data_IF_159108831236
#
_entry.id   IF_159108831236
#
_cell.length_a   1.000
_cell.length_b   1.000
_cell.length_c   1.000
_cell.angle_alpha   90.00
_cell.angle_beta   90.00
_cell.angle_gamma   90.00
#
_symmetry.space_group_name_H-M   'P 1'
#
loop_
_entity.id
_entity.type
_entity.pdbx_description
1 polymer ?
#
# COMPACT_ATOMS: atom_id res chain seq x y z
N UNK A 1 -24.49 -1.43 -8.40
CA UNK A 1 -24.09 0.57 -8.37
C UNK A 1 -23.30 0.80 -8.97
N UNK A 2 -21.95 -0.34 -8.92
CA UNK A 2 -20.92 -0.26 -10.20
C UNK A 2 -21.06 -0.15 -12.04
N UNK A 3 -22.35 -0.64 -12.07
CA UNK A 3 -23.46 -0.22 -13.46
C UNK A 3 -23.65 0.95 -13.92
N UNK A 4 -23.92 1.44 -12.83
CA UNK A 4 -24.38 3.43 -12.84
C UNK A 4 -22.65 4.07 -13.01
N UNK A 5 -21.53 3.81 -12.81
CA UNK A 5 -20.39 4.45 -12.76
C UNK A 5 -19.78 4.01 -14.05
N UNK A 6 -19.96 2.64 -14.40
CA UNK A 6 -18.82 2.69 -15.82
C UNK A 6 -20.20 3.16 -17.00
N UNK A 7 -21.32 3.14 -16.99
CA UNK A 7 -22.50 3.83 -17.85
C UNK A 7 -21.80 5.57 -18.26
N UNK A 8 -21.74 5.90 -16.94
CA UNK A 8 -21.29 7.23 -16.43
C UNK A 8 -19.67 7.85 -17.14
N UNK A 9 -18.77 6.92 -16.95
CA UNK A 9 -17.78 6.78 -18.01
C UNK A 9 -17.58 7.03 -19.21
N UNK A 10 -18.44 6.21 -19.71
CA UNK A 10 -18.34 5.87 -21.19
C UNK A 10 -19.08 6.82 -21.63
N UNK A 11 -20.62 7.19 -21.40
CA UNK A 11 -21.32 8.49 -21.32
C UNK A 11 -20.46 9.47 -21.48
N UNK A 12 -19.36 10.08 -20.73
CA UNK A 12 -18.52 11.47 -20.28
C UNK A 12 -17.48 11.30 -21.46
N UNK A 13 -17.02 10.06 -22.19
CA UNK A 13 -15.65 9.94 -22.50
C UNK A 13 -16.17 9.73 -24.28
N UNK A 14 -17.64 9.53 -24.41
CA UNK A 14 -18.08 9.85 -25.59
C UNK A 14 -18.21 11.04 -25.75
N UNK A 15 -18.53 12.05 -24.29
CA UNK A 15 -19.08 13.27 -24.90
C UNK A 15 -18.08 14.01 -25.60
N UNK A 16 -16.40 13.67 -24.45
CA UNK A 16 -15.49 14.10 -24.90
C UNK A 16 -14.91 14.04 -26.38
N UNK A 17 -15.10 12.65 -26.92
CA UNK A 17 -15.07 12.81 -28.21
C UNK A 17 -15.47 13.39 -29.32
N UNK A 18 -16.81 13.42 -29.04
CA UNK A 18 -17.79 14.26 -29.67
C UNK A 18 -17.34 15.56 -29.95
N UNK A 19 -16.92 16.39 -28.72
CA UNK A 19 -16.45 17.83 -28.65
C UNK A 19 -15.33 17.99 -28.62
N UNK A 20 -14.23 17.32 -28.96
CA UNK A 20 -12.98 17.15 -29.43
C UNK A 20 -12.61 16.75 -30.78
N UNK A 21 -13.28 16.27 -31.46
CA UNK A 21 -13.04 15.12 -32.72
C UNK A 21 -14.09 15.19 -33.61
N UNK A 22 -15.60 15.73 -33.15
CA UNK A 22 -16.41 15.67 -34.04
C UNK A 22 -17.28 14.20 -34.30
N UNK A 23 -16.56 13.50 -33.62
CA UNK A 23 -16.99 11.64 -33.86
C UNK A 23 -17.18 11.08 -32.61
N UNK A 24 -18.76 10.13 -32.37
CA UNK A 24 -18.40 9.33 -31.02
C UNK A 24 -17.40 8.57 -30.86
N UNK A 25 -17.20 7.74 -29.85
CA UNK A 25 -15.64 7.32 -29.09
C UNK A 25 -15.52 6.21 -30.04
N UNK A 26 -16.79 4.81 -30.37
CA UNK A 26 -17.21 3.91 -31.16
C UNK A 26 -16.54 4.08 -32.50
N UNK A 27 -16.81 4.89 -33.26
CA UNK A 27 -16.42 5.49 -34.51
C UNK A 27 -15.04 5.88 -35.00
N UNK A 28 -14.27 6.22 -33.85
CA UNK A 28 -12.64 6.16 -33.78
C UNK A 28 -11.86 4.96 -33.43
N UNK A 29 -12.48 4.34 -33.33
CA UNK A 29 -11.62 3.29 -32.99
C UNK A 29 -12.27 1.69 -33.89
N UNK A 30 -13.29 2.30 -34.46
CA UNK A 30 -14.00 1.02 -35.73
C UNK A 30 -13.25 1.32 -37.19
N UNK A 31 -11.84 0.09 -37.00
CA UNK A 31 -11.78 0.22 -37.99
C UNK A 31 -12.88 -0.97 -38.41
N UNK A 32 -12.75 -1.23 -40.14
CA UNK A 32 -14.45 -1.98 -41.02
C UNK A 32 -13.74 -3.39 -40.86
N UNK A 33 -14.33 -3.81 -39.69
CA UNK A 33 -14.33 -5.68 -39.55
C UNK A 33 -15.37 -6.38 -40.09
N UNK A 34 -15.29 -6.89 -41.22
CA UNK A 34 -16.76 -7.53 -41.95
C UNK A 34 -16.98 -8.49 -40.93
N UNK A 35 -18.78 -8.44 -41.45
CA UNK A 35 -19.26 -8.66 -40.64
C UNK A 35 -19.87 -10.71 -40.48
N UNK A 36 -18.91 -11.17 -40.75
CA UNK A 36 -18.07 -12.49 -39.98
C UNK A 36 -17.31 -12.74 -38.45
N UNK A 37 -16.93 -11.68 -38.31
CA UNK A 37 -15.94 -10.80 -37.60
C UNK A 37 -16.63 -10.41 -36.35
N UNK A 38 -17.94 -9.86 -36.07
CA UNK A 38 -18.78 -9.27 -35.55
C UNK A 38 -19.43 -10.73 -34.19
N UNK A 39 -19.89 -11.56 -35.22
CA UNK A 39 -20.69 -12.96 -34.17
C UNK A 39 -19.40 -13.50 -33.31
N UNK A 40 -18.23 -13.69 -33.91
CA UNK A 40 -16.84 -14.43 -33.04
C UNK A 40 -16.54 -13.37 -32.00
N UNK A 41 -16.38 -11.98 -32.13
CA UNK A 41 -16.38 -10.58 -30.99
C UNK A 41 -17.70 -10.83 -30.31
N UNK A 42 -18.73 -11.11 -30.28
CA UNK A 42 -20.08 -11.18 -29.19
C UNK A 42 -19.94 -12.45 -28.74
N UNK A 43 -19.59 -13.43 -29.59
CA UNK A 43 -19.50 -14.94 -28.21
C UNK A 43 -18.12 -14.69 -27.60
N UNK A 44 -17.02 -13.94 -28.06
CA UNK A 44 -15.69 -14.07 -27.25
C UNK A 44 -16.05 -13.44 -26.03
N UNK A 45 -16.67 -12.08 -26.13
CA UNK A 45 -17.01 -11.45 -25.27
C UNK A 45 -18.48 -11.55 -24.50
N UNK A 46 -19.30 -12.57 -24.78
CA UNK A 46 -20.18 -13.18 -24.20
C UNK A 46 -19.36 -14.16 -22.97
N UNK A 47 -18.55 -15.15 -24.02
CA UNK A 47 -17.50 -16.02 -22.59
C UNK A 47 -16.64 -15.22 -21.88
N UNK A 48 -15.78 -14.24 -22.39
CA UNK A 48 -15.45 -13.45 -21.63
C UNK A 48 -15.95 -13.13 -20.51
N UNK A 49 -17.46 -12.01 -20.72
CA UNK A 49 -17.87 -12.03 -19.48
C UNK A 49 -18.38 -13.11 -18.44
N UNK A 50 -18.72 -14.31 -18.98
CA UNK A 50 -19.18 -15.19 -18.44
C UNK A 50 -18.09 -15.85 -17.71
N UNK A 51 -16.72 -16.10 -18.15
CA UNK A 51 -15.57 -16.21 -17.42
C UNK A 51 -15.10 -15.33 -16.52
N UNK A 52 -15.59 -13.55 -16.35
CA UNK A 52 -15.53 -12.80 -15.30
C UNK A 52 -16.53 -13.23 -14.10
N UNK A 53 -17.73 -13.94 -14.78
CA UNK A 53 -18.76 -13.90 -13.41
C UNK A 53 -18.61 -15.23 -13.09
N UNK A 54 -17.88 -16.38 -13.45
CA UNK A 54 -17.63 -17.46 -12.98
C UNK A 54 -16.32 -17.72 -12.56
N UNK A 55 -15.61 -16.48 -12.54
CA UNK A 55 -14.41 -16.34 -11.58
C UNK A 55 -14.48 -16.59 -10.09
N UNK A 56 -14.22 -17.05 -9.70
CA UNK A 56 -14.89 -17.25 -7.54
C UNK A 56 -13.88 -16.02 -7.17
N UNK A 57 -12.76 -15.40 -7.96
CA UNK A 57 -11.85 -14.07 -7.31
C UNK A 57 -12.68 -12.77 -7.58
N UNK A 58 -13.51 -12.87 -8.59
CA UNK A 58 -14.38 -11.83 -8.96
C UNK A 58 -14.89 -11.62 -7.55
N UNK A 59 -15.05 -10.61 -6.50
CA UNK A 59 -14.99 -9.66 -5.38
C UNK A 59 -16.01 -10.46 -4.70
N UNK A 60 -15.21 -11.58 -4.01
CA UNK A 60 -16.16 -12.36 -2.91
C UNK A 60 -16.68 -11.47 -1.58
N UNK A 61 -17.57 -11.42 -1.19
CA UNK A 61 -18.26 -10.73 -0.05
C UNK A 61 -17.48 -10.35 0.84
N UNK A 62 -16.51 -11.23 1.10
CA UNK A 62 -15.22 -10.86 2.09
C UNK A 62 -14.58 -9.70 1.68
N UNK A 63 -13.82 -9.55 0.54
CA UNK A 63 -13.34 -8.52 -0.15
C UNK A 63 -14.04 -7.44 -0.26
N UNK A 64 -15.51 -7.24 -0.50
CA UNK A 64 -15.47 -6.08 -0.34
C UNK A 64 -16.64 -5.80 0.98
N UNK A 65 -16.54 -6.62 1.82
CA UNK A 65 -16.69 -6.20 3.40
C UNK A 65 -15.50 -5.50 3.71
N UNK A 66 -14.66 -5.63 3.58
CA UNK A 66 -13.31 -5.55 4.54
C UNK A 66 -13.34 -3.67 3.64
N UNK A 67 -13.63 -3.77 2.61
CA UNK A 67 -13.43 -1.70 1.84
C UNK A 67 -15.06 -0.83 2.76
N UNK A 68 -15.47 -1.83 3.67
CA UNK A 68 -16.61 -1.41 4.22
C UNK A 68 -16.01 -0.20 5.47
N UNK A 69 -16.62 0.94 6.00
CA UNK A 69 -16.42 1.51 6.73
C UNK A 69 -16.20 1.44 7.84
N UNK A 70 -17.57 0.13 8.28
CA UNK A 70 -17.52 -0.29 9.58
C UNK A 70 -16.55 -0.97 9.97
N UNK A 71 -15.64 -1.42 9.43
CA UNK A 71 -14.26 -2.80 9.15
C UNK A 71 -13.17 -2.20 10.20
N UNK A 72 -12.69 -2.69 11.05
CA UNK A 72 -11.76 -2.36 11.80
C UNK A 72 -10.60 -2.41 10.78
N UNK A 73 -10.29 -3.45 9.76
CA UNK A 73 -9.02 -2.70 9.30
C UNK A 73 -9.61 -2.21 8.01
N UNK A 74 -10.33 -1.77 7.42
CA UNK A 74 -10.43 -0.33 6.77
C UNK A 74 -9.46 0.81 7.69
N UNK A 75 -10.32 0.90 8.86
CA UNK A 75 -9.72 2.32 9.24
C UNK A 75 -8.11 2.04 9.83
N UNK A 76 -7.70 0.81 10.36
CA UNK A 76 -6.12 0.61 10.56
C UNK A 76 -5.59 0.78 9.31
N UNK A 77 -6.19 0.22 8.02
CA UNK A 77 -5.50 0.51 6.83
C UNK A 77 -4.99 2.50 6.79
N UNK A 78 -6.22 3.10 6.46
CA UNK A 78 -6.35 4.17 6.86
C UNK A 78 -5.16 5.09 7.68
N UNK A 79 -5.02 4.35 8.58
CA UNK A 79 -4.11 5.28 9.54
C UNK A 79 -2.51 4.70 9.16
N UNK A 80 -2.17 3.33 8.84
CA UNK A 80 -1.55 3.13 8.17
C UNK A 80 -0.91 3.99 7.11
N UNK A 81 -1.57 4.41 5.87
CA UNK A 81 -1.71 5.20 4.93
C UNK A 81 -1.65 6.55 5.01
N UNK A 82 -2.28 7.10 6.78
CA UNK A 82 -2.02 8.81 6.80
C UNK A 82 -0.61 8.51 7.47
N UNK A 83 0.24 8.24 8.32
CA UNK A 83 1.22 7.72 8.69
C UNK A 83 2.23 8.03 7.87
N UNK A 84 1.92 6.77 6.69
CA UNK A 84 3.14 6.79 5.74
C UNK A 84 3.20 8.01 4.83
N UNK A 85 1.87 8.81 4.72
CA UNK A 85 1.97 10.04 4.08
C UNK A 85 2.20 11.16 4.92
N UNK A 86 2.71 11.56 6.17
CA UNK A 86 3.06 12.16 6.94
C UNK A 86 4.41 12.18 6.70
N UNK A 87 5.17 10.68 7.05
CA UNK A 87 6.77 10.19 6.50
C UNK A 87 6.93 10.67 4.99
N UNK A 88 6.71 10.68 3.84
CA UNK A 88 6.44 10.77 2.72
C UNK A 88 6.35 12.67 2.69
N UNK A 89 5.74 13.01 3.34
CA UNK A 89 5.43 14.45 3.02
C UNK A 89 6.56 15.42 3.45
N UNK A 90 7.37 14.74 5.01
CA UNK A 90 8.48 15.38 5.47
C UNK A 90 9.44 15.10 5.10
N UNK A 91 9.46 13.96 4.23
CA UNK A 91 10.51 13.67 3.87
C UNK A 91 10.90 14.55 2.85
N UNK A 92 9.95 14.32 1.58
CA UNK A 92 10.42 15.40 0.60
C UNK A 92 10.23 17.07 1.34
N UNK A 93 9.17 17.58 2.10
CA UNK A 93 9.54 18.91 1.75
C UNK A 93 11.39 19.08 2.94
N UNK A 94 11.67 18.35 3.85
CA UNK A 94 13.32 18.62 3.52
C UNK A 94 14.10 18.05 2.53
N UNK A 95 13.49 18.06 1.30
CA UNK A 95 14.31 18.10 0.12
C UNK A 95 13.91 19.28 -0.63
N UNK A 96 13.49 20.07 0.04
CA UNK A 96 12.60 21.23 -0.88
C UNK A 96 11.84 21.13 -2.15
N UNK A 97 11.06 20.10 -1.35
CA UNK A 97 10.30 19.50 -3.06
C UNK A 97 8.90 20.90 -3.02
N UNK A 98 8.51 20.98 -4.11
CA UNK A 98 6.99 22.31 -3.73
C UNK A 98 5.83 20.63 -3.77
N UNK A 99 4.76 22.00 -3.08
CA UNK A 99 3.69 21.31 -2.71
C UNK A 99 2.99 20.11 -3.35
N UNK A 100 3.22 20.23 -4.73
CA UNK A 100 2.66 19.31 -5.56
C UNK A 100 4.10 17.82 -5.56
N UNK A 101 5.01 18.26 -5.56
CA UNK A 101 5.95 16.65 -5.23
C UNK A 101 5.73 16.54 -4.23
N UNK A 102 5.56 17.08 -3.29
CA UNK A 102 5.30 16.65 -1.57
C UNK A 102 4.16 15.54 -1.62
N UNK A 103 2.95 16.05 -2.44
CA UNK A 103 2.12 15.22 -2.52
C UNK A 103 2.15 13.72 -2.84
N UNK A 104 3.03 13.97 -3.98
CA UNK A 104 3.59 12.86 -4.94
C UNK A 104 3.97 12.11 -4.37
N UNK A 105 5.15 12.45 -3.48
CA UNK A 105 5.80 11.41 -2.65
C UNK A 105 4.89 10.81 -1.41
N UNK A 106 4.33 11.58 -0.82
CA UNK A 106 3.48 10.96 -0.05
C UNK A 106 2.37 10.14 -0.64
N UNK A 107 1.93 9.88 -1.51
CA UNK A 107 0.99 9.32 -2.48
C UNK A 107 1.79 8.04 -2.97
N UNK A 108 2.71 7.99 -3.73
CA UNK A 108 3.52 6.96 -3.58
C UNK A 108 4.35 6.27 -2.57
N UNK A 109 4.79 6.89 -1.17
CA UNK A 109 4.87 6.26 -0.11
C UNK A 109 3.84 5.01 0.12
N UNK A 110 2.40 6.10 0.53
CA UNK A 110 1.92 5.25 0.59
C UNK A 110 0.98 4.18 0.28
N UNK A 111 0.39 4.27 -0.91
CA UNK A 111 -0.18 3.08 -2.02
C UNK A 111 1.29 2.12 -2.78
N UNK A 112 2.60 2.31 -2.89
CA UNK A 112 3.49 1.37 -3.21
C UNK A 112 3.34 -0.17 -2.47
N UNK A 113 3.70 -0.02 -1.02
CA UNK A 113 3.65 -1.51 -0.64
C UNK A 113 2.36 -2.08 -0.97
N UNK A 114 1.07 -1.64 -0.49
CA UNK A 114 0.11 -2.82 -0.14
C UNK A 114 -0.23 -2.48 -1.97
N UNK A 115 -0.04 -2.05 -3.19
CA UNK A 115 -0.04 -2.26 -4.31
C UNK A 115 0.47 -3.13 -4.59
N UNK A 116 2.04 -3.08 -4.76
CA UNK A 116 3.16 -4.25 -4.56
C UNK A 116 2.74 -5.33 -4.23
N UNK A 117 2.40 -5.49 -3.00
CA UNK A 117 1.36 -6.79 -2.48
C UNK A 117 0.34 -7.59 -2.66
N UNK A 118 -0.30 -6.33 -3.39
CA UNK A 118 -2.10 -7.25 -3.98
C UNK A 118 -1.40 -7.54 -5.73
N UNK A 119 -0.56 -6.81 -6.10
CA UNK A 119 -0.21 -7.50 -7.04
C UNK A 119 0.57 -8.54 -7.42
N UNK A 120 1.73 -9.21 -6.69
CA UNK A 120 2.18 -10.56 -6.18
C UNK A 120 0.91 -11.19 -5.89
N UNK A 121 -0.06 -11.04 -5.21
CA UNK A 121 -1.21 -12.21 -4.45
C UNK A 121 -2.44 -12.16 -5.70
N UNK A 122 -2.10 -11.66 -6.71
CA UNK A 122 -2.99 -11.50 -8.11
C UNK A 122 -4.46 -10.82 -7.56
N UNK A 123 -4.72 -10.09 -6.56
CA UNK A 123 -5.52 -9.17 -6.25
C UNK A 123 -6.12 -7.83 -7.32
N UNK A 124 -6.99 -8.00 -7.52
CA UNK A 124 -7.71 -6.95 -8.69
C UNK A 124 -9.32 -6.88 -7.71
N UNK A 125 -9.97 -5.73 -8.12
CA UNK A 125 -9.02 -4.59 -8.42
C UNK A 125 -7.87 -3.88 -7.32
N UNK A 126 -7.64 -2.89 -7.12
CA UNK A 126 -6.39 -2.34 -6.40
C UNK A 126 -7.13 -1.72 -5.21
N UNK A 127 -6.84 -1.80 -4.14
CA UNK A 127 -7.51 -0.92 -3.10
C UNK A 127 -7.95 0.46 -3.38
N UNK A 128 -6.73 1.17 -3.57
CA UNK A 128 -7.26 2.84 -3.75
C UNK A 128 -7.82 2.80 -5.01
N UNK A 129 -8.30 1.83 -5.84
CA UNK A 129 -8.94 1.97 -6.87
C UNK A 129 -10.66 1.58 -6.43
N UNK A 130 -10.66 0.95 -5.52
CA UNK A 130 -11.95 0.96 -4.90
C UNK A 130 -12.23 1.88 -4.37
N UNK A 131 -11.74 2.47 -3.24
CA UNK A 131 -12.53 3.38 -2.24
C UNK A 131 -11.09 5.06 -2.86
N UNK A 132 -11.77 5.87 -3.45
CA UNK A 132 -11.21 6.97 -3.41
C UNK A 132 -10.73 8.08 -2.23
N UNK A 133 -11.22 7.70 -1.12
CA UNK A 133 -11.00 7.81 0.41
C UNK A 133 -9.33 7.43 0.93
N UNK A 134 -8.53 6.85 0.23
CA UNK A 134 -6.91 6.34 0.41
C UNK A 134 -6.62 7.60 -0.75
N UNK A 135 -6.56 8.10 -1.49
CA UNK A 135 -6.59 9.40 -2.38
C UNK A 135 -6.54 11.06 -1.53
N UNK A 136 -7.54 10.88 -0.94
CA UNK A 136 -8.29 12.22 -0.39
C UNK A 136 -7.60 12.54 1.14
N UNK A 137 -7.69 11.44 1.79
CA UNK A 137 -6.66 11.51 2.76
C UNK A 137 -4.78 11.63 2.70
N UNK A 138 -4.41 10.84 2.04
CA UNK A 138 -3.35 11.70 0.99
C UNK A 138 -2.79 12.65 1.19
N UNK A 139 -3.88 13.34 0.24
CA UNK A 139 -3.74 14.44 -0.30
C UNK A 139 -3.86 15.90 1.22
N UNK A 140 -4.91 15.30 1.00
CA UNK A 140 -5.43 16.35 2.84
C UNK A 140 -4.80 16.35 4.04
N UNK A 141 -3.44 15.44 4.20
CA UNK A 141 -2.38 14.96 5.39
C UNK A 141 -1.43 15.75 4.56
N UNK A 142 -0.99 15.22 3.25
CA UNK A 142 0.14 16.29 2.87
C UNK A 142 0.23 17.77 2.92
N UNK A 143 -1.02 17.62 2.13
CA UNK A 143 -1.16 19.67 1.95
C UNK A 143 -1.24 20.38 3.94
N UNK A 144 -2.02 19.39 4.53
CA UNK A 144 -2.14 19.82 5.85
C UNK A 144 -1.24 19.99 6.37
N UNK A 145 0.03 19.02 6.26
CA UNK A 145 1.06 19.13 6.98
C UNK A 145 2.01 19.92 6.42
N UNK A 146 2.16 20.32 5.19
CA UNK A 146 2.77 21.56 4.31
C UNK A 146 2.41 22.97 5.21
N UNK A 147 1.47 23.12 5.35
CA UNK A 147 0.76 23.96 5.94
C UNK A 147 1.15 24.06 7.33
N UNK A 148 1.13 23.26 8.31
CA UNK A 148 1.07 23.36 9.96
C UNK A 148 2.70 23.37 10.20
N UNK A 149 3.25 22.15 9.69
CA UNK A 149 5.05 22.22 10.26
C UNK A 149 6.13 22.84 9.26
N UNK A 150 6.73 22.76 10.20
CA UNK A 150 7.53 23.67 9.41
C UNK A 150 9.07 22.97 9.62
N UNK A 151 9.88 22.21 8.41
CA UNK A 151 10.24 21.58 8.23
C UNK A 151 11.88 21.54 9.09
N UNK A 152 11.92 22.64 9.24
CA UNK A 152 13.06 22.81 10.00
C UNK A 152 13.02 22.87 11.40
N UNK A 153 11.73 22.88 12.18
CA UNK A 153 11.74 22.35 13.53
C UNK A 153 12.47 20.96 13.92
N UNK A 154 13.59 20.67 14.93
CA UNK A 154 14.28 19.77 15.55
C UNK A 154 13.30 18.43 15.98
N UNK A 155 12.11 18.78 15.85
CA UNK A 155 11.10 17.75 16.47
C UNK A 155 10.56 16.96 15.03
N UNK A 156 11.26 17.48 13.80
CA UNK A 156 10.44 16.91 12.78
C UNK A 156 11.18 15.30 12.41
N UNK A 157 12.19 15.29 12.62
CA UNK A 157 12.79 13.83 12.44
C UNK A 157 12.46 13.03 13.28
N UNK A 158 12.35 13.57 14.38
CA UNK A 158 11.49 12.50 15.42
C UNK A 158 10.28 12.24 15.11
N UNK A 159 9.31 12.72 14.68
CA UNK A 159 8.19 12.88 14.01
C UNK A 159 8.30 12.03 12.57
N UNK A 160 9.15 12.03 11.77
CA UNK A 160 9.61 11.30 10.69
C UNK A 160 9.56 9.30 10.97
N UNK A 161 10.23 9.30 12.18
CA UNK A 161 10.86 8.14 12.63
C UNK A 161 9.29 7.61 13.40
N UNK A 162 8.92 7.75 14.07
CA UNK A 162 8.27 7.88 14.76
C UNK A 162 6.61 7.45 13.78
N UNK A 163 5.99 7.97 13.12
CA UNK A 163 5.01 7.54 11.74
C UNK A 163 5.86 6.58 10.69
N UNK A 164 7.06 6.89 10.59
CA UNK A 164 7.24 5.53 9.93
C UNK A 164 7.40 3.94 10.75
N UNK A 165 7.19 3.96 11.99
CA UNK A 165 7.62 3.20 13.05
C UNK A 165 6.16 2.62 12.96
N UNK A 166 5.39 3.10 13.12
CA UNK A 166 3.75 3.34 13.25
C UNK A 166 3.65 2.58 12.02
N UNK A 167 3.61 2.84 10.81
CA UNK A 167 3.89 2.15 9.46
C UNK A 167 4.18 1.21 9.37
N UNK A 168 5.37 0.68 9.65
CA UNK A 168 5.62 -0.17 9.62
C UNK A 168 4.91 -1.58 10.28
N UNK A 169 4.63 -0.97 11.71
CA UNK A 169 3.82 -1.99 12.97
C UNK A 169 2.57 -2.36 11.94
N UNK A 170 1.79 -1.21 11.37
CA UNK A 170 0.52 -1.58 10.52
C UNK A 170 0.56 -2.55 9.59
N UNK A 171 1.19 -2.10 8.38
CA UNK A 171 1.15 -2.45 7.49
C UNK A 171 1.68 -3.72 7.37
N UNK A 172 2.99 -4.23 8.40
CA UNK A 172 3.08 -5.70 8.45
C UNK A 172 1.99 -6.31 8.63
N UNK A 173 1.56 -6.12 9.84
CA UNK A 173 0.34 -6.61 10.29
C UNK A 173 -0.54 -7.04 9.23
N UNK A 174 -1.02 -5.82 8.81
CA UNK A 174 -2.01 -6.09 6.83
C UNK A 174 -1.66 -6.83 6.08
N UNK A 175 -0.08 -6.89 5.66
CA UNK A 175 0.18 -7.72 4.77
C UNK A 175 0.08 -9.46 5.07
N UNK A 176 0.42 -9.59 6.34
CA UNK A 176 0.35 -10.53 7.17
C UNK A 176 -0.83 -11.11 6.67
N UNK A 177 -2.04 -10.48 7.57
CA UNK A 177 -3.46 -11.17 7.46
C UNK A 177 -4.07 -10.97 6.16
N UNK A 178 -3.56 -10.64 4.96
CA UNK A 178 -3.85 -10.23 3.20
C UNK A 178 -3.29 -11.14 3.01
N UNK A 179 -2.11 -11.85 3.05
CA UNK A 179 -1.37 -12.99 2.65
C UNK A 179 -2.28 -14.40 3.30
N UNK A 180 -2.45 -14.76 4.79
CA UNK A 180 -2.77 -15.82 5.01
C UNK A 180 -4.78 -15.65 4.45
N UNK A 181 -5.40 -15.22 4.05
CA UNK A 181 -6.81 -14.89 3.73
C UNK A 181 -6.59 -15.20 2.16
N UNK A 182 -5.30 -15.25 1.32
CA UNK A 182 -5.30 -16.13 0.02
C UNK A 182 -4.79 -16.95 0.46
N UNK A 183 -4.40 -18.04 1.75
CA UNK A 183 -3.68 -19.28 2.17
C UNK A 183 -2.64 -19.55 1.98
N UNK A 184 -1.77 -18.39 1.69
CA UNK A 184 -0.26 -18.39 1.96
C UNK A 184 0.53 -19.07 2.93
N UNK A 185 1.62 -19.71 2.82
CA UNK A 185 2.12 -20.43 4.21
C UNK A 185 2.68 -19.56 4.88
N UNK A 186 2.78 -19.88 5.99
CA UNK A 186 3.66 -18.61 7.41
C UNK A 186 4.44 -18.00 6.55
N UNK A 187 5.92 -18.67 6.08
CA UNK A 187 7.05 -17.53 5.81
C UNK A 187 6.76 -16.74 5.12
N UNK A 188 5.54 -17.38 3.94
CA UNK A 188 5.56 -16.00 2.72
C UNK A 188 4.29 -15.22 3.27
N UNK A 189 3.56 -15.42 4.37
CA UNK A 189 2.76 -14.45 4.85
C UNK A 189 3.76 -13.33 5.52
N UNK A 190 4.36 -13.99 6.09
CA UNK A 190 5.82 -12.94 7.00
C UNK A 190 6.46 -12.37 5.97
N UNK A 191 6.94 -12.38 4.83
CA UNK A 191 7.75 -12.30 3.82
C UNK A 191 7.07 -11.23 3.30
N UNK A 192 5.39 -10.91 2.83
CA UNK A 192 4.45 -10.14 2.14
C UNK A 192 4.11 -9.33 3.42
N UNK A 193 4.11 -9.34 4.53
CA UNK A 193 4.05 -8.15 5.72
C UNK A 193 5.44 -7.54 5.73
N UNK A 194 6.51 -8.20 5.41
CA UNK A 194 7.82 -7.19 5.24
C UNK A 194 8.05 -6.84 3.80
N UNK A 195 7.23 -7.07 3.11
CA UNK A 195 7.31 -6.60 1.85
C UNK A 195 6.80 -5.56 1.24
N UNK A 196 5.20 -5.61 2.13
CA UNK A 196 4.20 -4.46 2.08
C UNK A 196 4.72 -2.67 2.55
N UNK A 197 5.27 -2.55 3.61
CA UNK A 197 6.08 -1.91 3.79
C UNK A 197 6.98 -1.81 3.31
N UNK A 198 8.17 -2.30 3.10
CA UNK A 198 9.16 -2.01 2.64
C UNK A 198 9.36 -1.28 0.83
N UNK A 199 8.38 -1.60 0.47
CA UNK A 199 8.14 -0.99 -1.05
C UNK A 199 8.19 0.37 -0.94
N UNK A 200 6.67 0.54 -0.42
CA UNK A 200 6.55 2.09 -0.18
C UNK A 200 7.84 3.05 0.77
N UNK A 201 8.52 2.35 1.97
CA UNK A 201 9.45 2.82 1.93
C UNK A 201 10.68 3.27 1.19
N UNK A 202 11.33 2.19 0.70
CA UNK A 202 12.60 2.19 -0.73
C UNK A 202 12.34 3.03 -1.38
N UNK A 203 10.78 2.97 -2.19
CA UNK A 203 10.22 3.97 -3.43
C UNK A 203 10.66 5.56 -2.87
N UNK A 204 9.77 5.71 -1.68
CA UNK A 204 10.06 7.25 -1.13
C UNK A 204 10.95 7.57 -1.12
N UNK A 205 12.34 7.01 -0.15
CA UNK A 205 13.66 7.38 0.26
C UNK A 205 14.39 7.43 -1.45
N UNK A 206 14.08 6.35 -2.13
CA UNK A 206 15.06 7.25 -3.67
C UNK A 206 14.60 7.74 -4.13
N UNK A 207 12.96 8.28 -4.26
CA UNK A 207 12.66 9.65 -4.77
C UNK A 207 13.21 11.15 -4.28
N UNK A 208 13.60 10.55 -3.28
CA UNK A 208 13.87 11.93 -1.98
C UNK A 208 15.64 11.95 -2.30
N UNK A 209 15.81 11.21 -2.92
CA UNK A 209 17.78 10.97 -3.02
C UNK A 209 18.16 10.66 -1.78
N UNK A 210 17.50 9.68 -1.22
CA UNK A 210 17.69 9.03 0.04
C UNK A 210 18.08 7.61 0.39
N UNK A 211 19.59 7.24 1.09
CA UNK A 211 19.85 6.31 1.53
C UNK A 211 18.32 5.41 1.44
N UNK A 212 17.61 4.03 1.07
CA UNK A 212 16.75 3.66 1.90
C UNK A 212 16.78 2.98 3.01
N UNK A 213 16.39 3.26 4.58
CA UNK A 213 16.06 3.17 5.78
C UNK A 213 16.49 1.76 6.10
N UNK A 214 15.79 0.99 4.77
CA UNK A 214 15.96 -0.01 5.32
C UNK A 214 17.77 -1.07 5.04
N UNK A 215 17.95 -0.12 4.09
CA UNK A 215 19.63 -0.60 3.72
C UNK A 215 20.65 0.14 4.71
N UNK A 216 20.24 0.54 5.40
CA UNK A 216 20.95 1.53 6.90
C UNK A 216 20.86 1.04 7.78
N UNK A 217 19.52 -0.02 8.05
CA UNK A 217 19.21 -0.49 9.35
C UNK A 217 18.78 -1.45 9.59
N UNK A 218 19.10 -2.79 9.94
CA UNK A 218 18.88 -3.76 9.70
C UNK A 218 17.86 -4.32 10.79
N UNK A 219 17.56 -3.87 11.76
CA UNK A 219 16.69 -3.61 12.44
C UNK A 219 15.38 -2.68 11.84
N UNK A 220 15.10 -2.75 11.30
CA UNK A 220 13.58 -2.45 10.48
C UNK A 220 12.96 -3.59 10.11
N UNK A 221 13.44 -4.83 9.59
CA UNK A 221 13.17 -5.72 8.82
C UNK A 221 13.21 -6.86 9.64
N UNK A 222 13.95 -6.90 10.96
CA UNK A 222 14.21 -7.98 11.84
C UNK A 222 13.01 -7.56 12.99
N UNK A 223 12.55 -6.49 13.10
CA UNK A 223 11.12 -5.66 13.94
C UNK A 223 9.97 -6.47 13.02
N UNK A 224 9.74 -6.16 12.30
CA UNK A 224 8.95 -6.93 11.47
C UNK A 224 8.32 -8.42 11.30
N UNK A 225 9.99 -9.03 11.08
CA UNK A 225 10.00 -10.78 11.12
C UNK A 225 9.55 -10.73 12.66
N UNK A 226 10.01 -10.72 13.54
CA UNK A 226 9.67 -11.19 14.96
C UNK A 226 8.45 -10.54 15.08
N UNK A 227 7.98 -9.26 14.77
CA UNK A 227 5.96 -9.37 15.34
C UNK A 227 5.47 -10.48 14.65
N UNK A 228 5.89 -10.80 13.31
CA UNK A 228 4.84 -11.96 12.52
C UNK A 228 5.13 -13.00 13.19
N UNK A 229 6.29 -13.60 13.79
CA UNK A 229 6.47 -14.70 14.15
C UNK A 229 5.80 -14.87 15.47
N UNK A 230 5.50 -13.81 16.11
CA UNK A 230 4.97 -13.40 17.19
C UNK A 230 3.26 -13.84 17.04
N UNK A 231 2.91 -12.94 15.68
CA UNK A 231 1.55 -12.99 15.27
C UNK A 231 1.01 -14.61 15.09
N UNK A 232 1.51 -15.64 14.99
CA UNK A 232 1.83 -16.98 14.23
C UNK A 232 1.48 -17.70 15.72
N UNK A 233 2.67 -17.25 16.73
CA UNK A 233 2.39 -17.76 17.88
C UNK A 233 1.83 -17.80 18.58
N UNK A 234 1.05 -16.65 18.36
CA UNK A 234 -0.17 -16.56 19.51
C UNK A 234 -1.54 -16.94 18.70
N UNK A 235 -1.62 -16.86 17.20
CA UNK A 235 -2.20 -17.92 16.67
C UNK A 235 -2.87 -19.19 17.45
N UNK A 236 -1.40 -19.65 16.80
CA UNK A 236 -1.43 -21.19 17.60
C UNK A 236 -2.10 -21.27 18.99
N UNK A 237 -1.62 -20.39 19.70
CA UNK A 237 -2.48 -20.44 21.31
C UNK A 237 -4.23 -20.16 21.24
N UNK A 238 -4.55 -20.06 20.06
CA UNK A 238 -5.91 -19.71 19.92
C UNK A 238 -6.24 -18.07 20.67
N UNK A 239 -5.38 -17.34 20.57
CA UNK A 239 -5.78 -16.23 21.46
C UNK A 239 -6.49 -14.86 20.38
N UNK A 240 -7.42 -14.40 21.45
CA UNK A 240 -8.66 -13.35 20.47
C UNK A 240 -7.87 -12.82 19.77
N UNK A 241 -8.31 -12.16 18.80
CA UNK A 241 -7.82 -11.36 17.76
C UNK A 241 -7.34 -10.43 17.86
N UNK A 242 -8.33 -9.94 18.51
CA UNK A 242 -8.10 -7.87 19.26
C UNK A 242 -6.73 -7.84 19.48
N UNK A 243 -6.53 -8.99 20.53
CA UNK A 243 -4.93 -9.03 21.39
C UNK A 243 -3.86 -9.41 20.45
N UNK A 244 -4.21 -10.26 19.64
CA UNK A 244 -3.04 -10.81 18.69
C UNK A 244 -2.52 -9.86 17.55
N UNK A 245 -3.68 -9.19 16.99
CA UNK A 245 -3.22 -7.83 16.38
C UNK A 245 -2.40 -6.59 17.24
N UNK A 246 -2.87 -6.41 18.30
CA UNK A 246 -2.62 -5.47 18.99
C UNK A 246 -1.69 -5.84 19.72
N UNK A 247 -1.11 -6.66 20.10
CA UNK A 247 0.36 -7.19 20.96
C UNK A 247 1.41 -7.38 19.46
N UNK A 248 1.30 -7.78 18.33
CA UNK A 248 1.97 -8.03 16.82
C UNK A 248 2.21 -6.50 16.98
N UNK A 249 1.34 -5.39 16.63
CA UNK A 249 1.73 -4.22 16.39
C UNK A 249 2.51 -3.44 17.59
N UNK A 250 1.81 -3.68 18.81
CA UNK A 250 2.95 -3.19 19.50
C UNK A 250 4.60 -3.28 20.13
N UNK A 251 4.63 -4.99 19.40
CA UNK A 251 5.42 -5.19 19.67
C UNK A 251 6.91 -4.90 18.30
N UNK A 252 6.40 -4.42 17.37
CA UNK A 252 7.02 -4.36 15.94
C UNK A 252 7.16 -2.47 16.59
N UNK A 253 6.16 -2.13 16.84
CA UNK A 253 6.54 -0.70 17.10
C UNK A 253 7.81 -0.14 18.07
N UNK A 254 7.48 -1.09 19.46
CA UNK A 254 8.26 -0.90 20.18
C UNK A 254 9.66 -1.11 20.10
N UNK A 255 10.32 -2.26 19.40
CA UNK A 255 11.52 -3.24 18.88
C UNK A 255 11.79 -1.82 17.95
N UNK A 256 10.95 -1.30 17.10
CA UNK A 256 11.27 0.05 16.32
C UNK A 256 12.06 1.30 16.54
N UNK A 257 11.23 1.43 17.78
CA UNK A 257 11.40 2.95 18.76
C UNK A 257 12.58 2.74 19.62
N UNK A 258 12.79 1.38 19.85
CA UNK A 258 13.91 1.23 20.86
C UNK A 258 14.83 1.17 20.05
N UNK A 259 15.39 0.21 18.85
CA UNK A 259 16.04 0.37 18.06
C UNK A 259 16.43 2.14 17.57
N UNK A 260 15.50 2.65 17.55
CA UNK A 260 16.12 3.93 16.84
C UNK A 260 16.26 5.25 17.86
N UNK A 261 15.72 5.04 19.14
CA UNK A 261 16.42 5.22 20.70
C UNK A 261 17.87 5.44 20.84
N UNK A 262 18.17 3.99 20.97
CA UNK A 262 19.32 3.23 21.30
C UNK A 262 20.34 3.37 20.07
N UNK A 263 20.17 3.78 18.62
CA UNK A 263 21.12 2.97 17.47
C UNK A 263 21.37 2.55 17.89
N UNK A 264 20.52 0.88 17.60
CA UNK A 264 21.37 0.08 17.86
C UNK A 264 21.54 -0.66 15.73
N UNK A 265 22.26 -0.97 16.07
CA UNK A 265 23.15 -1.60 15.16
C UNK A 265 23.61 -2.69 14.56
N UNK A 266 23.70 -3.71 13.73
CA UNK A 266 23.58 -5.21 13.76
C UNK A 266 25.73 -4.71 13.76
N UNK A 267 26.30 -5.74 14.42
CA UNK A 267 27.87 -5.18 13.98
C UNK A 267 28.05 -5.77 12.62
N UNK A 268 29.58 -4.88 11.84
CA UNK A 268 30.26 -5.10 11.03
C UNK A 268 30.89 -6.33 10.88
N UNK A 269 29.98 -7.27 9.77
CA UNK A 269 30.71 -8.51 9.77
C UNK A 269 32.61 -8.37 9.55
N UNK A 270 32.73 -7.46 8.98
CA UNK A 270 33.95 -6.79 7.96
C UNK A 270 34.89 -6.67 9.82
N UNK A 271 34.32 -6.30 10.70
CA UNK A 271 35.05 -5.65 12.40
C UNK A 271 35.43 -6.78 12.95
N UNK A 272 34.42 -8.27 12.50
CA UNK A 272 35.16 -9.41 13.24
C UNK A 272 36.31 -10.10 12.99
N UNK A 273 36.83 -9.87 11.94
CA UNK A 273 37.61 -10.17 11.13
C UNK A 273 39.18 -9.87 11.80
N UNK A 274 38.95 -8.94 12.40
CA UNK A 274 40.00 -7.68 12.75
C UNK A 274 40.55 -8.57 14.18
N UNK A 275 39.49 -8.43 14.71
CA UNK A 275 40.19 -9.55 16.26
C UNK A 275 40.24 -10.71 16.20
N UNK A 276 40.44 -11.84 14.80
CA UNK A 276 41.22 -13.14 15.13
C UNK A 276 42.45 -13.21 14.25
N UNK A 277 43.18 -11.78 14.18
CA UNK A 277 44.63 -12.18 13.48
C UNK A 277 45.55 -11.50 14.84
#
# INVERSE_FOLDING_TARGET
MISIMSVNVYAWLNACCITLFGQPFDLLFAAPLSVTATSNIAASATSAVNAVTQNPLALTPEFVTRFEPTSFMFWLEMFGIFACSVSGTILAKHKNFDVFGCILVAMIAAISGPTARDIILDRYPLFWMVNMNYLLIITITSVGFQIFCNPKARHVDGLLKLFDGLALAIFTLIGIQVAQEMGANIPICILLGVLNILFGGVIRDMLCNEIPLVLQREIYVTAAIIGGILYFVMESMAITPWIKEASTMMTIFVIRMLAVRYDWHFPDISLMKKHSL
#
